data_IF_046654322044
#
_entry.id   IF_046654322044
#
_cell.length_a   1.000
_cell.length_b   1.000
_cell.length_c   1.000
_cell.angle_alpha   90.00
_cell.angle_beta   90.00
_cell.angle_gamma   90.00
#
_symmetry.space_group_name_H-M   'P 1'
#
loop_
_entity.id
_entity.type
_entity.pdbx_description
1 polymer ?
#
# COMPACT_ATOMS: atom_id res chain seq x y z
N UNK A 1 18.24 -6.05 10.39
CA UNK A 1 18.35 -6.66 12.35
C UNK A 1 19.07 -7.91 12.29
N UNK A 2 19.97 -8.06 12.95
CA UNK A 2 20.04 -9.66 12.95
C UNK A 2 20.11 -9.97 14.52
N UNK A 3 19.29 -11.52 13.75
CA UNK A 3 19.04 -12.23 15.09
C UNK A 3 19.61 -13.70 15.23
N UNK A 4 20.32 -14.06 16.41
CA UNK A 4 21.10 -15.00 16.41
C UNK A 4 20.58 -15.96 17.73
N UNK A 5 20.57 -17.46 17.17
CA UNK A 5 20.29 -17.98 18.60
C UNK A 5 21.93 -19.41 18.76
N UNK A 6 21.61 -18.77 19.89
CA UNK A 6 23.32 -18.80 20.74
C UNK A 6 23.11 -20.00 21.18
N UNK A 7 24.05 -20.77 21.69
CA UNK A 7 24.22 -22.08 22.73
C UNK A 7 25.46 -22.08 22.84
N UNK A 8 26.01 -22.14 24.36
CA UNK A 8 26.99 -22.00 24.44
C UNK A 8 28.22 -21.52 23.71
N UNK A 9 27.74 -20.13 23.47
CA UNK A 9 28.78 -18.99 23.00
C UNK A 9 29.05 -19.36 21.72
N UNK A 10 28.32 -20.43 21.11
CA UNK A 10 28.45 -20.86 19.28
C UNK A 10 26.83 -20.39 18.99
N UNK A 11 26.85 -19.47 17.84
CA UNK A 11 25.60 -19.44 16.62
C UNK A 11 25.16 -21.14 16.41
N UNK A 12 24.02 -21.36 16.60
CA UNK A 12 23.75 -21.70 15.88
C UNK A 12 22.64 -22.05 14.78
N UNK A 13 21.97 -20.59 15.16
CA UNK A 13 21.15 -20.13 13.51
C UNK A 13 21.25 -18.97 13.63
N UNK A 14 20.69 -17.93 12.34
CA UNK A 14 21.18 -16.69 11.93
C UNK A 14 20.53 -16.06 11.41
N UNK A 15 19.51 -14.94 11.71
CA UNK A 15 18.37 -14.77 10.62
C UNK A 15 18.49 -12.61 10.32
N UNK A 16 18.80 -12.47 9.59
CA UNK A 16 18.73 -11.19 8.40
C UNK A 16 17.62 -11.00 8.29
N UNK A 17 17.18 -9.96 8.98
CA UNK A 17 15.80 -9.05 8.74
C UNK A 17 15.99 -7.18 8.00
N UNK A 18 15.99 -7.23 7.12
CA UNK A 18 16.21 -5.93 6.31
C UNK A 18 14.83 -5.21 6.52
N UNK A 19 15.10 -3.85 7.25
CA UNK A 19 14.07 -3.26 7.63
C UNK A 19 14.65 -2.08 7.97
N UNK A 20 13.41 -0.64 8.24
CA UNK A 20 14.23 0.32 8.46
C UNK A 20 13.12 1.52 9.30
N UNK A 21 13.55 2.79 9.61
CA UNK A 21 13.05 4.18 10.46
C UNK A 21 12.44 5.73 9.31
N UNK A 22 11.70 5.39 9.81
CA UNK A 22 10.89 6.64 8.76
C UNK A 22 10.00 7.44 9.76
N UNK A 23 9.11 8.25 9.55
CA UNK A 23 8.54 9.47 10.32
C UNK A 23 7.59 9.96 8.86
N UNK A 24 6.41 9.39 8.53
CA UNK A 24 5.74 9.57 7.33
C UNK A 24 4.02 9.94 8.00
N UNK A 25 3.62 11.57 7.85
CA UNK A 25 2.27 11.88 8.25
C UNK A 25 1.64 12.50 7.06
N UNK A 26 0.65 12.33 7.02
CA UNK A 26 -0.66 12.40 6.32
C UNK A 26 -1.28 14.02 6.81
N UNK A 27 -0.97 15.18 6.71
CA UNK A 27 -1.70 16.67 7.36
C UNK A 27 -2.56 16.97 6.78
N UNK A 28 -3.31 18.23 6.90
CA UNK A 28 -4.46 19.19 6.48
C UNK A 28 -4.07 19.73 4.95
N UNK A 29 -2.96 19.90 5.13
CA UNK A 29 -2.06 20.59 4.16
C UNK A 29 -1.10 20.20 3.15
N UNK A 30 -0.80 18.59 3.24
CA UNK A 30 -0.21 17.59 2.48
C UNK A 30 0.27 16.44 3.29
N UNK A 31 1.59 15.78 2.71
CA UNK A 31 2.42 14.53 3.25
C UNK A 31 3.36 15.23 3.84
N UNK A 32 4.13 14.65 4.57
CA UNK A 32 5.49 14.81 5.35
C UNK A 32 6.20 13.57 5.18
N UNK A 33 7.40 13.19 4.87
CA UNK A 33 7.96 12.39 5.13
C UNK A 33 9.53 12.40 6.04
N UNK A 34 9.72 12.54 6.99
CA UNK A 34 10.79 12.91 8.06
C UNK A 34 10.80 14.49 7.93
N UNK A 35 9.67 14.55 8.30
CA UNK A 35 9.38 16.62 8.68
C UNK A 35 9.86 17.34 7.30
N UNK A 36 9.74 16.89 6.21
CA UNK A 36 9.99 17.45 5.01
C UNK A 36 8.73 17.16 4.12
N UNK A 37 7.89 18.24 3.35
CA UNK A 37 6.95 18.53 3.01
C UNK A 37 7.29 17.38 1.59
N UNK A 38 6.48 16.64 1.36
CA UNK A 38 6.63 16.10 -0.11
C UNK A 38 5.34 15.77 -0.50
N UNK A 39 5.45 16.06 -1.56
CA UNK A 39 4.37 15.54 -3.38
C UNK A 39 4.38 14.48 -4.10
N UNK A 40 3.60 13.78 -3.01
CA UNK A 40 3.48 11.81 -4.03
C UNK A 40 2.83 12.22 -5.19
N UNK A 41 3.74 11.75 -6.16
CA UNK A 41 3.40 11.80 -7.51
C UNK A 41 3.92 9.82 -8.18
N UNK A 42 2.91 9.09 -8.60
CA UNK A 42 2.97 7.90 -8.49
C UNK A 42 1.94 7.94 -9.85
N UNK A 43 2.33 5.89 -9.71
CA UNK A 43 1.16 5.37 -10.88
C UNK A 43 0.45 4.34 -10.43
N UNK A 44 -0.08 4.12 -10.80
CA UNK A 44 -0.80 2.18 -10.20
C UNK A 44 -0.08 1.48 -11.02
N UNK A 45 0.42 0.29 -10.20
CA UNK A 45 0.56 -1.39 -11.20
C UNK A 45 0.02 -1.94 -10.39
N UNK A 46 0.01 -2.79 -11.48
CA UNK A 46 -0.64 -4.19 -11.82
C UNK A 46 0.53 -5.17 -11.54
N UNK A 47 0.28 -6.05 -11.02
CA UNK A 47 1.73 -6.85 -11.17
C UNK A 47 1.15 -7.97 -12.07
N UNK A 48 1.88 -7.74 -13.30
CA UNK A 48 1.56 -8.66 -14.26
C UNK A 48 3.28 -8.04 -15.06
N UNK A 49 3.36 -8.96 -16.23
CA UNK A 49 4.13 -9.16 -17.54
C UNK A 49 3.66 -9.32 -18.63
N UNK A 50 3.99 -9.16 -19.74
CA UNK A 50 4.09 -9.69 -21.23
C UNK A 50 4.65 -11.00 -21.41
N UNK A 51 3.88 -12.03 -21.93
CA UNK A 51 3.99 -13.60 -21.70
C UNK A 51 3.86 -14.17 -20.43
N UNK A 52 4.22 -13.45 -19.31
CA UNK A 52 4.60 -14.33 -17.84
C UNK A 52 3.47 -14.09 -17.22
N UNK A 53 2.59 -13.41 -17.06
CA UNK A 53 1.16 -12.59 -16.50
C UNK A 53 1.78 -12.15 -15.41
N UNK A 54 0.78 -13.24 -14.32
CA UNK A 54 1.27 -12.78 -12.76
C UNK A 54 2.21 -13.50 -12.31
N UNK A 55 2.76 -14.47 -12.95
CA UNK A 55 3.70 -15.24 -12.25
C UNK A 55 5.39 -14.59 -12.93
N UNK A 56 5.35 -13.39 -12.39
CA UNK A 56 6.46 -12.39 -12.73
C UNK A 56 7.40 -13.04 -11.43
N UNK A 57 8.45 -13.18 -11.95
CA UNK A 57 10.43 -13.65 -11.13
C UNK A 57 10.45 -12.48 -10.50
N UNK A 58 10.87 -13.00 -9.70
CA UNK A 58 12.16 -11.81 -8.92
C UNK A 58 12.51 -10.50 -9.40
N UNK A 59 13.38 -11.15 -10.56
CA UNK A 59 14.54 -10.28 -10.98
C UNK A 59 13.65 -9.14 -12.15
N UNK A 60 11.67 -9.59 -12.25
CA UNK A 60 10.83 -8.66 -13.24
C UNK A 60 10.46 -7.77 -11.92
N UNK A 61 9.98 -7.99 -10.71
CA UNK A 61 9.36 -7.62 -9.87
C UNK A 61 10.37 -6.47 -9.29
N UNK A 62 11.75 -6.67 -9.65
CA UNK A 62 12.87 -5.79 -9.01
C UNK A 62 12.99 -4.52 -10.05
N UNK A 63 12.94 -5.07 -11.51
CA UNK A 63 13.39 -4.22 -12.49
C UNK A 63 11.93 -3.49 -12.74
N UNK A 64 10.65 -3.85 -12.36
CA UNK A 64 9.77 -2.57 -12.58
C UNK A 64 10.07 -1.84 -11.31
N UNK A 65 10.16 -1.76 -9.64
CA UNK A 65 10.54 -0.54 -8.79
C UNK A 65 11.60 0.37 -9.40
N UNK A 66 12.44 -0.37 -10.09
CA UNK A 66 13.63 0.65 -10.83
C UNK A 66 13.21 1.31 -11.73
N UNK A 67 12.45 0.90 -12.80
CA UNK A 67 11.87 1.34 -13.89
C UNK A 67 10.93 3.01 -13.45
N UNK A 68 10.03 2.79 -12.60
CA UNK A 68 9.02 3.15 -11.80
C UNK A 68 9.80 4.62 -11.27
N UNK A 69 10.98 4.44 -10.25
CA UNK A 69 12.10 5.56 -9.68
C UNK A 69 12.90 6.05 -10.81
N UNK A 70 13.64 5.52 -11.31
CA UNK A 70 14.99 5.99 -11.59
C UNK A 70 14.30 6.43 -13.82
N UNK A 71 13.60 5.42 -13.86
CA UNK A 71 13.81 5.97 -15.13
C UNK A 71 12.23 7.04 -15.40
N UNK A 72 11.16 6.46 -14.81
CA UNK A 72 9.99 7.83 -14.84
C UNK A 72 9.71 8.95 -13.72
N UNK A 73 10.57 8.36 -13.14
CA UNK A 73 10.80 9.55 -11.77
C UNK A 73 9.75 9.88 -10.81
N UNK A 74 9.18 8.66 -10.94
CA UNK A 74 7.94 8.43 -9.33
C UNK A 74 8.38 8.69 -8.09
N UNK A 75 7.62 8.58 -7.13
CA UNK A 75 8.20 8.43 -5.68
C UNK A 75 7.09 8.35 -5.10
N UNK A 76 6.09 7.71 -5.91
CA UNK A 76 5.14 6.57 -4.82
C UNK A 76 4.51 5.83 -6.21
N UNK A 77 4.12 4.59 -5.60
CA UNK A 77 3.38 3.46 -6.23
C UNK A 77 1.94 2.98 -5.68
N UNK A 78 0.95 2.92 -6.05
CA UNK A 78 -0.21 2.61 -5.76
C UNK A 78 0.07 0.97 -6.24
N UNK A 79 -0.41 -0.25 -5.33
CA UNK A 79 -0.67 -1.41 -5.92
C UNK A 79 -1.89 -1.71 -6.09
N UNK A 80 -1.97 -1.70 -7.16
CA UNK A 80 -3.71 -1.64 -8.12
C UNK A 80 -3.78 -3.44 -8.35
N UNK A 81 -5.10 -3.79 -7.40
CA UNK A 81 -5.82 -3.58 -6.70
C UNK A 81 -5.54 -4.41 -5.50
N UNK A 82 -4.38 -4.94 -5.47
CA UNK A 82 -4.28 -6.13 -4.63
C UNK A 82 -3.10 -6.06 -3.77
N UNK A 83 -1.96 -6.89 -2.72
CA UNK A 83 -1.14 -6.96 -2.27
C UNK A 83 0.35 -7.27 -3.12
N UNK A 84 1.16 -6.81 -3.70
CA UNK A 84 1.81 -7.50 -4.57
C UNK A 84 3.13 -8.59 -3.84
N UNK A 85 3.76 -8.95 -4.97
CA UNK A 85 4.76 -9.69 -4.44
C UNK A 85 6.08 -9.04 -3.74
N UNK A 86 6.59 -9.59 -2.49
CA UNK A 86 7.40 -9.17 -1.55
C UNK A 86 8.84 -8.79 -2.25
N UNK A 87 9.38 -9.17 -3.25
CA UNK A 87 10.51 -8.85 -3.99
C UNK A 87 10.52 -7.38 -4.46
N UNK A 88 9.06 -7.29 -4.95
CA UNK A 88 8.90 -5.80 -5.74
C UNK A 88 8.97 -4.92 -4.38
N UNK A 89 8.16 -5.22 -2.68
CA UNK A 89 8.22 -4.20 -2.06
C UNK A 89 9.66 -4.37 -1.28
N UNK A 90 9.86 -5.03 -1.08
CA UNK A 90 11.82 -4.96 -0.68
C UNK A 90 12.72 -4.19 -1.33
N UNK A 91 12.45 -4.02 -2.48
CA UNK A 91 12.92 -2.91 -3.86
C UNK A 91 12.59 -1.72 -3.74
N UNK A 92 11.26 -1.55 -3.54
CA UNK A 92 10.74 -0.41 -2.77
C UNK A 92 11.26 0.18 -1.79
N UNK A 93 11.50 -0.97 -0.47
CA UNK A 93 12.28 -0.10 0.77
C UNK A 93 14.05 0.01 0.54
N UNK A 94 14.24 -0.48 -0.12
CA UNK A 94 15.61 -0.40 -0.85
C UNK A 94 15.60 1.08 -1.35
N UNK A 95 15.20 1.42 -2.33
CA UNK A 95 15.07 2.58 -3.49
C UNK A 95 14.48 3.76 -3.20
N UNK A 96 13.78 3.61 -1.65
CA UNK A 96 12.81 4.84 -1.58
C UNK A 96 11.97 4.93 -2.25
N UNK A 97 10.93 4.16 -2.61
CA UNK A 97 9.96 4.19 -3.45
C UNK A 97 8.49 3.63 -2.73
N UNK A 98 7.61 4.52 -2.39
CA UNK A 98 7.06 4.98 -1.35
C UNK A 98 5.56 4.18 -1.63
N UNK A 99 4.80 3.44 -0.80
CA UNK A 99 4.12 2.66 -1.29
C UNK A 99 2.66 2.69 -1.07
N UNK A 100 1.60 2.78 -1.54
CA UNK A 100 -0.43 2.86 -0.76
C UNK A 100 -0.50 1.22 -1.42
N UNK A 101 -0.42 0.70 -0.62
CA UNK A 101 -0.63 -1.09 -0.16
C UNK A 101 -2.29 -1.23 -0.22
N UNK A 102 -3.15 -1.78 -1.28
CA UNK A 102 -5.06 -2.37 -1.17
C UNK A 102 -4.72 -3.39 -0.62
N UNK A 103 -6.17 -3.75 -0.31
CA UNK A 103 -6.53 -5.28 0.10
C UNK A 103 -7.08 -5.72 -1.72
N UNK A 104 -7.69 -7.24 -2.29
CA UNK A 104 -8.10 -7.45 -3.27
C UNK A 104 -9.36 -7.33 -3.25
N UNK A 105 -9.59 -6.56 -4.44
CA UNK A 105 -11.06 -6.23 -4.65
C UNK A 105 -10.89 -4.92 -5.95
N UNK A 106 -11.92 -5.18 -6.75
CA UNK A 106 -12.49 -3.96 -7.65
C UNK A 106 -13.97 -4.13 -7.93
N UNK A 107 -14.78 -2.75 -7.65
CA UNK A 107 -15.92 -2.46 -7.79
C UNK A 107 -17.09 -2.92 -6.68
N UNK A 108 -17.06 -4.12 -6.83
CA UNK A 108 -18.01 -5.09 -6.10
C UNK A 108 -17.71 -5.53 -4.54
N UNK A 109 -19.01 -5.69 -3.56
CA UNK A 109 -18.72 -6.21 -2.16
C UNK A 109 -20.15 -6.92 -2.70
N UNK A 110 -19.30 -8.48 -1.70
CA UNK A 110 -19.86 -9.88 -1.81
C UNK A 110 -20.99 -9.75 -0.41
N UNK A 111 -21.56 -10.94 0.21
CA UNK A 111 -22.49 -11.52 1.29
C UNK A 111 -21.49 -11.10 2.45
N UNK A 112 -22.29 -11.11 3.65
CA UNK A 112 -21.49 -11.31 4.98
C UNK A 112 -20.25 -12.27 5.08
N UNK A 113 -19.90 -13.54 4.26
CA UNK A 113 -19.33 -14.30 4.04
C UNK A 113 -17.81 -13.45 3.41
N UNK A 114 -17.70 -12.88 2.20
CA UNK A 114 -17.30 -12.39 1.38
C UNK A 114 -16.91 -11.35 2.09
N UNK A 115 -17.03 -10.30 2.77
CA UNK A 115 -17.18 -9.45 3.89
C UNK A 115 -15.88 -9.95 5.01
N UNK A 116 -16.33 -11.23 6.06
CA UNK A 116 -15.27 -11.71 6.62
C UNK A 116 -14.49 -12.26 5.72
N UNK A 117 -14.24 -12.54 5.17
CA UNK A 117 -13.29 -12.54 4.43
C UNK A 117 -12.23 -11.78 3.77
N UNK A 118 -13.07 -10.77 3.11
CA UNK A 118 -12.17 -9.59 3.19
C UNK A 118 -11.68 -8.58 4.17
N UNK A 119 -12.29 -8.63 5.41
CA UNK A 119 -11.40 -8.27 6.63
C UNK A 119 -10.43 -9.11 7.15
N UNK A 120 -10.41 -10.66 7.12
CA UNK A 120 -8.87 -11.34 7.17
C UNK A 120 -8.21 -10.90 6.02
N UNK A 121 -8.64 -10.91 4.88
CA UNK A 121 -7.59 -10.16 4.23
C UNK A 121 -6.88 -8.83 4.68
N UNK A 122 -7.50 -8.12 4.97
CA UNK A 122 -6.72 -7.04 5.90
C UNK A 122 -5.77 -7.35 6.88
N UNK A 123 -6.45 -8.11 7.68
CA UNK A 123 -5.18 -8.50 8.60
C UNK A 123 -4.03 -9.33 8.30
N UNK A 124 -3.98 -9.67 7.15
CA UNK A 124 -3.15 -11.10 6.41
C UNK A 124 -2.03 -9.77 6.15
N UNK A 125 -2.70 -8.71 5.06
CA UNK A 125 -1.87 -8.00 4.45
C UNK A 125 -1.15 -6.80 5.38
N UNK A 126 -1.79 -6.36 6.34
CA UNK A 126 -1.16 -6.04 7.33
C UNK A 126 0.06 -6.83 8.10
N UNK A 127 -0.15 -8.28 8.49
CA UNK A 127 0.44 -8.48 9.28
C UNK A 127 2.23 -9.56 8.70
N UNK A 128 1.53 -9.58 7.27
CA UNK A 128 2.69 -9.53 5.78
C UNK A 128 3.96 -8.93 6.11
N UNK A 129 3.00 -7.33 5.62
CA UNK A 129 3.96 -6.15 5.14
C UNK A 129 3.95 -4.86 6.16
N UNK A 130 3.92 -4.52 7.19
CA UNK A 130 3.71 -4.21 8.38
C UNK A 130 5.32 -3.41 8.95
N UNK A 131 6.10 -4.63 8.32
CA UNK A 131 8.12 -3.97 8.74
C UNK A 131 8.35 -3.53 7.55
N UNK A 132 7.49 -3.26 6.11
CA UNK A 132 8.62 -2.74 4.79
C UNK A 132 8.10 -1.26 5.50
N UNK A 133 9.25 0.18 5.61
CA UNK A 133 9.57 0.80 5.33
C UNK A 133 8.57 1.70 4.24
N UNK A 134 9.26 1.41 3.22
CA UNK A 134 8.04 1.95 1.81
C UNK A 134 6.67 2.31 2.29
N UNK A 135 5.91 1.30 2.73
CA UNK A 135 4.60 1.01 2.56
C UNK A 135 4.30 2.25 3.76
N UNK A 136 3.13 3.41 3.78
CA UNK A 136 2.66 4.63 4.22
C UNK A 136 1.53 4.82 4.30
N UNK A 137 0.79 3.85 3.72
CA UNK A 137 -0.82 3.88 3.19
C UNK A 137 -1.50 2.45 2.94
N UNK A 138 -2.27 2.10 4.02
CA UNK A 138 -2.97 0.80 4.19
C UNK A 138 -4.49 0.88 3.10
N UNK A 139 -4.39 0.66 1.83
CA UNK A 139 -5.71 0.63 1.65
C UNK A 139 -6.57 -0.42 1.76
N UNK A 140 -7.68 -0.24 2.50
CA UNK A 140 -8.68 -0.85 3.16
C UNK A 140 -10.45 -1.26 2.50
N UNK A 141 -10.28 0.09 1.68
CA UNK A 141 -11.66 -0.17 0.97
C UNK A 141 -11.40 -0.99 -0.24
N UNK A 142 -12.73 -1.51 -0.96
CA UNK A 142 -12.31 -2.40 -2.69
C UNK A 142 -12.61 -1.08 -3.52
N UNK A 143 -11.69 -1.03 -4.19
CA UNK A 143 -11.18 -0.28 -5.21
C UNK A 143 -12.82 0.51 -6.07
N UNK A 144 -13.55 1.45 -6.13
CA UNK A 144 -14.23 1.84 -7.14
C UNK A 144 -15.53 1.01 -6.39
N UNK A 145 -16.13 0.45 -5.42
CA UNK A 145 -16.64 -0.12 -4.90
C UNK A 145 -18.10 1.03 -4.21
N UNK A 146 -19.50 0.57 -4.39
CA UNK A 146 -20.25 1.33 -3.36
C UNK A 146 -19.55 1.64 -1.70
N UNK A 147 -20.42 2.48 -1.00
CA UNK A 147 -20.02 2.55 0.21
C UNK A 147 -21.01 1.48 0.62
N UNK A 148 -20.16 0.86 2.08
CA UNK A 148 -20.58 -0.25 2.91
C UNK A 148 -20.04 0.20 4.06
N UNK A 149 -20.61 1.45 5.32
CA UNK A 149 -20.29 1.81 6.45
C UNK A 149 -19.92 0.75 7.28
N UNK A 150 -20.86 0.00 7.18
CA UNK A 150 -20.47 -1.61 8.38
C UNK A 150 -19.42 -1.63 8.23
N UNK A 151 -19.21 -2.30 6.92
CA UNK A 151 -17.95 -3.39 6.28
C UNK A 151 -17.05 -2.50 6.20
N UNK A 152 -16.41 -0.91 5.84
CA UNK A 152 -15.70 -0.41 6.04
C UNK A 152 -14.77 0.09 7.41
N UNK A 153 -15.81 0.15 8.21
CA UNK A 153 -15.73 0.86 9.94
C UNK A 153 -14.65 -0.73 10.14
N UNK A 154 -14.88 -1.84 9.87
CA UNK A 154 -14.34 -3.39 10.04
C UNK A 154 -12.91 -3.08 9.87
N UNK A 155 -13.15 -2.90 7.77
CA UNK A 155 -11.54 -2.82 7.71
C UNK A 155 -10.51 -2.02 8.22
N UNK A 156 -11.35 -0.98 8.39
CA UNK A 156 -10.58 0.38 8.89
C UNK A 156 -9.94 -0.12 10.53
N UNK A 157 -11.09 -0.43 11.35
CA UNK A 157 -10.77 -1.57 12.74
C UNK A 157 -9.54 -2.57 13.09
N UNK A 158 -9.76 -3.20 11.48
CA UNK A 158 -9.05 -4.27 11.17
C UNK A 158 -7.64 -4.17 11.25
N UNK A 159 -7.14 -2.54 10.54
CA UNK A 159 -6.20 -2.63 9.92
C UNK A 159 -5.49 -1.64 11.28
N UNK A 160 -6.19 -0.91 11.88
CA UNK A 160 -5.14 0.10 13.32
C UNK A 160 -4.94 -0.59 13.98
N UNK A 161 -6.13 -1.75 14.34
CA UNK A 161 -5.12 -2.84 15.28
C UNK A 161 -3.86 -3.83 15.49
N UNK A 162 -3.86 -3.43 14.30
CA UNK A 162 -2.22 -4.48 14.12
C UNK A 162 -1.55 -3.66 13.77
N UNK A 163 -1.52 -2.42 13.00
CA UNK A 163 -0.80 -1.32 12.84
C UNK A 163 -1.13 0.20 12.98
N UNK A 164 -1.26 0.31 13.76
CA UNK A 164 -1.64 2.09 14.35
C UNK A 164 -0.68 3.26 13.84
N UNK A 165 0.29 2.93 13.59
CA UNK A 165 1.43 3.63 12.85
C UNK A 165 1.04 4.25 11.45
N UNK A 166 -0.05 3.43 10.64
CA UNK A 166 0.17 3.92 9.36
C UNK A 166 -1.62 4.24 9.47
N UNK A 167 -1.65 5.00 8.44
CA UNK A 167 -2.95 5.69 8.31
C UNK A 167 -3.61 4.72 7.05
N UNK A 168 -5.23 4.59 7.51
CA UNK A 168 -5.87 4.15 6.58
C UNK A 168 -6.33 5.18 4.90
N UNK A 169 -6.88 4.35 3.81
CA UNK A 169 -7.36 5.28 3.06
C UNK A 169 -8.19 4.00 1.84
N UNK A 170 -8.88 4.82 0.85
CA UNK A 170 -9.61 3.67 0.30
C UNK A 170 -9.93 4.24 -1.16
N UNK A 171 -9.47 3.96 -2.61
CA UNK A 171 -10.12 4.82 -3.53
C UNK A 171 -11.58 4.72 -4.54
N UNK A 172 -12.36 5.69 -4.49
CA UNK A 172 -13.83 5.80 -4.23
C UNK A 172 -13.67 5.90 -5.51
N UNK A 173 -14.87 5.37 -6.54
CA UNK A 173 -15.43 5.60 -7.63
C UNK A 173 -16.05 6.91 -7.78
N UNK A 174 -16.47 7.74 -6.59
CA UNK A 174 -17.50 8.86 -6.61
C UNK A 174 -16.93 10.08 -5.22
N UNK A 175 -16.81 11.00 -5.71
CA UNK A 175 -16.49 12.51 -4.97
C UNK A 175 -17.23 12.73 -3.43
N UNK A 176 -18.48 12.00 -3.46
CA UNK A 176 -19.21 12.20 -2.42
C UNK A 176 -19.43 11.25 -1.66
N UNK A 177 -18.66 9.57 -1.75
CA UNK A 177 -18.56 8.68 -0.77
C UNK A 177 -18.31 8.77 1.24
N UNK A 178 -18.65 7.96 1.53
CA UNK A 178 -18.69 8.43 2.89
C UNK A 178 -17.00 7.90 3.21
N UNK A 179 -16.43 9.05 4.08
CA UNK A 179 -15.19 9.24 4.70
C UNK A 179 -15.43 8.76 6.19
N UNK A 180 -14.53 6.92 5.92
CA UNK A 180 -13.87 6.36 7.19
C UNK A 180 -12.69 6.11 7.53
N UNK A 181 -11.88 6.16 6.75
CA UNK A 181 -10.63 6.03 6.73
C UNK A 181 -9.72 7.21 6.69
N UNK A 182 -8.89 7.10 7.17
CA UNK A 182 -7.64 8.50 7.91
C UNK A 182 -7.55 9.83 6.49
N UNK A 183 -6.79 9.16 4.96
CA UNK A 183 -7.18 10.02 4.15
C UNK A 183 -7.96 9.52 3.30
N UNK A 184 -8.71 10.42 2.79
CA UNK A 184 -9.61 10.65 1.89
C UNK A 184 -8.86 10.32 0.23
N UNK A 185 -9.25 9.31 -0.28
CA UNK A 185 -8.77 9.04 -1.63
C UNK A 185 -9.86 8.81 -2.73
N UNK A 186 -9.88 8.74 -3.97
CA UNK A 186 -10.94 8.65 -5.16
C UNK A 186 -10.58 8.77 -6.31
N UNK A 187 -10.87 7.84 -7.67
CA UNK A 187 -10.63 8.38 -8.69
C UNK A 187 -10.70 9.73 -8.91
N UNK A 188 -9.97 11.14 -9.75
CA UNK A 188 -10.29 11.63 -10.31
C UNK A 188 -10.96 11.28 -12.00
N UNK A 189 -11.44 11.60 -12.34
CA UNK A 189 -11.84 11.18 -13.87
C UNK A 189 -11.91 12.39 -14.80
N UNK A 190 -11.96 13.37 -13.86
CA UNK A 190 -12.54 14.59 -15.17
C UNK A 190 -11.17 15.31 -15.78
N UNK A 191 -11.05 15.49 -17.01
CA UNK A 191 -10.21 15.19 -17.71
C UNK A 191 -10.94 16.29 -18.87
N UNK A 192 -10.62 17.63 -18.39
CA UNK A 192 -10.75 19.01 -19.25
C UNK A 192 -9.61 19.76 -20.18
N UNK A 193 -8.59 18.73 -20.05
CA UNK A 193 -7.49 19.36 -20.68
C UNK A 193 -6.57 20.40 -19.96
N UNK A 194 -7.13 20.59 -19.02
CA UNK A 194 -6.31 21.04 -17.76
C UNK A 194 -5.96 21.25 -17.07
N UNK A 195 -4.20 21.33 -16.74
CA UNK A 195 -3.58 20.59 -15.25
C UNK A 195 -4.45 21.47 -14.07
N UNK A 196 -5.62 21.42 -13.92
CA UNK A 196 -6.60 21.43 -12.74
C UNK A 196 -5.97 20.11 -11.57
N UNK A 197 -5.37 20.52 -10.98
CA UNK A 197 -5.06 19.49 -9.83
C UNK A 197 -6.25 19.11 -9.06
N UNK A 198 -6.68 17.94 -8.25
CA UNK A 198 -7.69 17.32 -7.48
C UNK A 198 -8.20 18.76 -7.30
N UNK A 199 -9.72 19.15 -7.08
CA UNK A 199 -10.21 20.02 -6.33
C UNK A 199 -10.29 19.77 -4.78
N UNK A 200 -10.12 20.52 -4.48
CA UNK A 200 -9.53 20.38 -2.81
C UNK A 200 -11.41 20.13 -1.51
#
# INVERSE_FOLDING_TARGET
>A
MCTQLIRDEKVLDENVTVTGFRHAEFKADGFYLNGKKVKLRGLNRHQSYPYVGYAMPESMQRMDADILKYELGVNAVRTSHYPQSHYFIDQCDRIGLLVFMEIPGWQHIGDEAWKNQAVINVRDMVMQYRNHTSIILWGVRINESQDDDDFYRRTNAAAHELDPSRPTGGVRAHKKSSFLEDVYTYNDFVHDGTNRGCEK
#
